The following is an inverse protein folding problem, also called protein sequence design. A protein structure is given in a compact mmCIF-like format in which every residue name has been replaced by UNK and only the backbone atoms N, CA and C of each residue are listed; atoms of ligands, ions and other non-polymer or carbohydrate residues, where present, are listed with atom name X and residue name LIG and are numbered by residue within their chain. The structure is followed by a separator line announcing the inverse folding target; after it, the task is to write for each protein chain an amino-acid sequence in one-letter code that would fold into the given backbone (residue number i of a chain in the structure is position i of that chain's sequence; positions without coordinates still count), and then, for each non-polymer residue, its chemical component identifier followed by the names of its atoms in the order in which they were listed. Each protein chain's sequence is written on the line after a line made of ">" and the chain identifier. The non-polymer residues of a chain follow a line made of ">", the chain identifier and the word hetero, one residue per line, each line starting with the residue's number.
data_IF_522789942881
#
_entry.id   IF_522789942881
#
_cell.length_a   1.000
_cell.length_b   1.000
_cell.length_c   1.000
_cell.angle_alpha   90.00
_cell.angle_beta   90.00
_cell.angle_gamma   90.00
#
_symmetry.space_group_name_H-M   'P 1'
#
loop_
_entity.id
_entity.type
_entity.pdbx_description
1 polymer ?
#
# COMPACT_ATOMS: atom_id res chain seq x y z
N UNK A 1 2.31 -7.70 17.04
CA UNK A 1 2.93 -8.77 16.53
C UNK A 1 3.19 -9.80 16.09
N UNK A 2 2.56 -10.44 17.20
CA UNK A 2 2.79 -12.25 16.93
C UNK A 2 0.91 -11.91 15.64
N UNK A 3 0.22 -11.35 15.80
CA UNK A 3 -1.01 -11.56 14.90
C UNK A 3 -0.90 -11.01 13.46
N UNK A 4 -0.06 -10.30 12.99
CA UNK A 4 0.41 -9.77 11.87
C UNK A 4 1.21 -10.79 10.99
N UNK A 5 1.99 -11.41 11.93
CA UNK A 5 2.88 -12.86 11.25
C UNK A 5 1.89 -13.97 10.67
N UNK A 6 0.90 -14.32 11.48
CA UNK A 6 -0.08 -15.32 10.82
C UNK A 6 -0.32 -14.87 10.14
N UNK A 7 -1.37 -13.69 9.87
CA UNK A 7 -2.03 -13.03 8.40
C UNK A 7 -0.89 -12.91 7.63
N UNK A 8 0.62 -12.55 7.43
CA UNK A 8 1.34 -12.38 6.50
C UNK A 8 1.57 -14.02 5.54
N UNK A 9 1.51 -15.08 7.22
CA UNK A 9 1.86 -16.59 6.65
C UNK A 9 0.65 -16.71 5.79
N UNK A 10 -0.50 -16.77 6.07
CA UNK A 10 -1.69 -16.95 4.98
C UNK A 10 -1.43 -16.03 3.31
N UNK A 11 -0.76 -15.37 3.62
CA UNK A 11 -1.38 -14.26 2.30
C UNK A 11 -0.02 -14.70 1.61
N UNK A 12 1.30 -15.31 1.92
CA UNK A 12 1.96 -16.07 1.21
C UNK A 12 1.92 -17.23 0.91
N UNK A 13 1.44 -18.16 1.39
CA UNK A 13 0.49 -19.36 1.25
C UNK A 13 -0.98 -19.41 0.23
N UNK A 14 -1.33 -17.75 -0.28
CA UNK A 14 -2.35 -17.45 -1.16
C UNK A 14 -1.18 -17.30 -2.34
N UNK A 15 -2.36 -17.81 -3.65
CA UNK A 15 -2.21 -17.81 -4.94
C UNK A 15 -1.74 -16.07 -5.94
N UNK A 16 -1.82 -15.19 -4.94
CA UNK A 16 -1.53 -13.94 -5.02
C UNK A 16 -0.68 -13.45 -5.32
N UNK A 17 -0.03 -12.98 -6.09
CA UNK A 17 1.56 -12.15 -6.32
C UNK A 17 1.39 -10.33 -6.58
N UNK A 18 2.05 -9.72 -5.59
CA UNK A 18 2.30 -8.46 -5.72
C UNK A 18 3.09 -7.77 -6.45
N UNK A 19 3.25 -6.25 -6.77
CA UNK A 19 3.32 -5.75 -6.89
C UNK A 19 3.58 -4.34 -5.83
N UNK A 20 4.32 -3.79 -5.24
CA UNK A 20 4.08 -2.89 -4.25
C UNK A 20 4.66 -0.97 -4.79
N UNK A 21 4.00 -0.24 -3.70
CA UNK A 21 4.41 0.49 -4.63
C UNK A 21 4.03 2.33 -3.55
N UNK A 22 4.95 2.72 -2.67
CA UNK A 22 4.61 3.12 -1.61
C UNK A 22 5.32 5.08 -1.78
N UNK A 23 5.39 5.63 -1.25
CA UNK A 23 5.63 7.59 -0.92
C UNK A 23 5.52 8.14 -0.04
N UNK A 24 5.95 8.87 0.52
CA UNK A 24 5.76 9.63 1.62
C UNK A 24 5.28 8.91 3.10
N UNK A 25 5.04 7.06 2.80
CA UNK A 25 4.65 6.11 4.34
C UNK A 25 4.66 5.22 3.54
N UNK A 26 4.40 4.23 4.19
CA UNK A 26 3.75 2.97 4.00
C UNK A 26 5.22 1.88 3.76
N UNK A 27 6.19 2.25 4.01
CA UNK A 27 7.57 1.21 4.27
C UNK A 27 7.98 0.01 5.02
N UNK A 28 6.67 0.00 6.05
CA UNK A 28 6.85 -0.90 6.88
C UNK A 28 6.22 -1.88 6.67
N UNK A 29 5.02 -1.42 5.99
CA UNK A 29 4.00 -2.83 5.02
C UNK A 29 4.95 -4.00 4.66
N UNK A 30 5.47 -3.32 3.25
CA UNK A 30 6.55 -4.11 2.42
C UNK A 30 8.04 -5.03 2.95
N UNK A 31 8.58 -4.11 4.57
CA UNK A 31 9.36 -4.14 5.29
C UNK A 31 9.10 -5.99 5.94
N UNK A 32 7.37 -5.55 6.56
CA UNK A 32 6.52 -6.66 7.33
C UNK A 32 6.36 -8.11 6.46
N UNK A 33 5.82 -7.53 5.35
CA UNK A 33 5.77 -8.95 4.36
C UNK A 33 6.73 -9.69 3.63
N UNK A 34 8.14 -8.68 3.67
CA UNK A 34 9.81 -9.17 3.18
C UNK A 34 10.45 -10.37 4.92
N UNK A 35 10.00 -10.05 6.02
CA UNK A 35 10.75 -10.29 7.10
C UNK A 35 10.07 -12.11 7.20
N UNK A 36 8.51 -12.36 6.84
CA UNK A 36 8.03 -13.24 7.16
C UNK A 36 8.00 -14.50 6.09
N UNK A 37 9.01 -15.75 6.28
CA UNK A 37 9.47 -16.90 5.33
C UNK A 37 7.91 -16.72 3.96
N UNK A 38 8.21 -17.34 3.18
CA UNK A 38 7.25 -17.41 1.94
C UNK A 38 7.50 -16.30 1.15
N UNK A 39 7.96 -14.94 1.31
CA UNK A 39 7.67 -13.73 0.62
C UNK A 39 7.56 -13.56 -1.09
N UNK A 40 8.86 -14.86 -1.13
CA UNK A 40 9.11 -14.89 -2.72
C UNK A 40 7.79 -15.67 -3.48
N UNK A 41 6.80 -16.33 -2.52
CA UNK A 41 5.69 -16.91 -3.50
C UNK A 41 4.74 -15.49 -3.83
N UNK A 42 5.20 -14.08 -3.29
CA UNK A 42 4.16 -13.31 -2.81
C UNK A 42 4.51 -12.03 -3.65
N UNK A 43 5.65 -11.59 -3.28
CA UNK A 43 5.87 -10.29 -3.77
C UNK A 43 7.19 -10.51 -5.45
N UNK A 44 6.78 -9.69 -6.17
CA UNK A 44 7.43 -9.70 -7.31
C UNK A 44 8.35 -8.14 -7.24
N UNK A 45 7.90 -7.70 -6.87
CA UNK A 45 8.76 -5.84 -6.76
C UNK A 45 8.38 -5.16 -6.00
N UNK A 46 9.31 -4.02 -5.66
CA UNK A 46 8.23 -3.15 -5.03
C UNK A 46 9.22 -1.63 -5.51
N UNK A 47 8.74 -0.52 -5.07
CA UNK A 47 8.89 0.49 -5.69
C UNK A 47 9.05 1.55 -4.51
N UNK A 48 9.66 2.62 -4.24
CA UNK A 48 10.13 3.55 -3.81
C UNK A 48 10.11 4.97 -3.96
N UNK A 49 9.32 5.37 -5.18
CA UNK A 49 9.45 6.81 -5.47
C UNK A 49 9.18 8.04 -4.75
N UNK A 50 10.28 7.90 -3.99
CA UNK A 50 10.33 9.15 -2.61
C UNK A 50 10.15 10.40 -3.10
N UNK A 51 10.92 10.84 -4.06
CA UNK A 51 11.19 12.63 -4.75
C UNK A 51 10.11 12.32 -5.33
N UNK A 52 10.04 14.23 -5.98
CA UNK A 52 8.97 14.48 -6.86
C UNK A 52 9.09 13.95 -8.29
N UNK A 53 10.42 14.14 -8.83
CA UNK A 53 11.21 13.45 -9.81
C UNK A 53 11.08 11.99 -9.92
N UNK A 54 11.24 11.25 -8.93
CA UNK A 54 11.08 9.87 -9.02
C UNK A 54 9.65 9.12 -9.30
N UNK A 55 8.77 9.65 -8.80
CA UNK A 55 7.08 9.99 -9.06
C UNK A 55 6.89 9.88 -10.53
N UNK A 56 7.21 11.01 -10.93
CA UNK A 56 7.14 11.45 -12.22
C UNK A 56 7.46 10.69 -13.57
N UNK A 57 8.24 9.93 -13.10
CA UNK A 57 9.44 8.87 -13.89
C UNK A 57 8.39 7.92 -13.72
N UNK A 58 8.05 7.33 -12.00
CA UNK A 58 7.17 6.01 -12.06
C UNK A 58 5.85 6.23 -12.75
N UNK A 59 5.24 7.49 -12.58
CA UNK A 59 3.87 7.65 -13.53
C UNK A 59 3.89 7.94 -14.97
N UNK A 60 5.20 7.84 -15.61
CA UNK A 60 4.99 8.82 -16.90
C UNK A 60 4.76 9.88 -17.00
N UNK A 61 3.96 10.83 -16.08
CA UNK A 61 3.18 12.31 -16.01
C UNK A 61 4.14 12.80 -14.52
N UNK A 62 3.82 13.92 -14.73
CA UNK A 62 3.82 14.90 -13.52
C UNK A 62 2.23 15.01 -12.93
N UNK A 63 1.88 14.23 -11.66
CA UNK A 63 0.62 14.44 -10.87
C UNK A 63 0.46 15.45 -10.64
N UNK A 64 -0.70 16.39 -10.12
CA UNK A 64 -1.68 17.35 -9.74
C UNK A 64 -1.24 17.62 -8.28
N UNK A 65 -1.17 16.45 -7.88
CA UNK A 65 -0.63 16.28 -6.05
C UNK A 65 -0.32 15.01 -5.82
N UNK A 66 1.22 14.86 -5.21
CA UNK A 66 1.44 13.47 -4.88
C UNK A 66 0.96 12.97 -4.15
N UNK A 67 0.57 13.73 -2.92
CA UNK A 67 -0.72 12.53 -1.82
C UNK A 67 -1.98 12.58 -2.24
N UNK A 68 -2.34 12.31 -3.47
CA UNK A 68 -3.92 12.16 -3.27
C UNK A 68 -4.61 10.82 -4.02
N UNK A 69 -5.64 10.67 -3.89
CA UNK A 69 -6.33 9.47 -4.39
C UNK A 69 -6.03 9.53 -6.00
N UNK A 70 -5.98 10.46 -6.39
CA UNK A 70 -5.80 9.97 -8.02
C UNK A 70 -4.71 9.56 -8.76
N UNK A 71 -3.44 10.20 -7.49
CA UNK A 71 -1.92 9.06 -7.93
C UNK A 71 -2.18 8.16 -6.88
N UNK A 72 -2.57 7.96 -5.87
CA UNK A 72 -2.34 6.22 -5.55
C UNK A 72 -3.12 5.66 -6.60
N UNK A 73 -4.38 5.63 -7.41
CA UNK A 73 -4.66 5.23 -8.05
C UNK A 73 -4.45 4.46 -9.26
N UNK A 74 -3.33 5.67 -9.73
CA UNK A 74 -2.47 5.48 -11.05
C UNK A 74 -0.99 5.06 -10.32
N UNK A 75 -0.54 5.06 -9.23
CA UNK A 75 0.03 4.39 -8.62
C UNK A 75 0.24 2.48 -8.79
N UNK A 76 -1.20 2.99 -8.21
CA UNK A 76 -1.74 1.09 -8.23
C UNK A 76 -1.84 0.39 -9.77
N UNK A 77 -2.04 1.19 -10.38
CA UNK A 77 -2.26 0.51 -11.88
C UNK A 77 -0.84 0.47 -12.75
N UNK A 78 -0.31 1.24 -12.55
CA UNK A 78 1.31 0.85 -12.79
C UNK A 78 1.67 -0.29 -12.30
N UNK A 79 1.48 -0.22 -10.35
CA UNK A 79 2.57 -1.50 -10.03
C UNK A 79 1.37 -2.55 -10.77
N UNK A 80 0.10 -2.94 -11.09
CA UNK A 80 -0.60 -3.85 -11.48
C UNK A 80 0.03 -4.53 -12.86
N UNK A 81 0.36 -3.12 -13.91
CA UNK A 81 0.99 -3.65 -15.28
C UNK A 81 2.79 -4.13 -14.68
N UNK A 82 3.33 -3.93 -13.87
CA UNK A 82 4.36 -4.43 -13.28
C UNK A 82 4.23 -5.93 -13.05
N UNK A 83 3.60 -6.20 -12.29
CA UNK A 83 2.99 -7.67 -12.13
C UNK A 83 3.19 -8.38 -13.67
N UNK A 84 2.02 -7.77 -14.23
CA UNK A 84 1.84 -8.61 -15.95
C UNK A 84 3.24 -8.62 -16.96
N UNK A 85 3.98 -7.32 -16.43
CA UNK A 85 5.59 -8.07 -17.49
C UNK A 85 6.23 -8.36 -16.53
N UNK A 86 6.11 -8.99 -15.52
CA UNK A 86 7.21 -9.20 -14.33
C UNK A 86 7.47 -11.00 -14.90
N UNK A 87 5.87 -11.35 -14.68
CA UNK A 87 5.05 -12.53 -14.72
C UNK A 87 4.15 -12.69 -15.83
N UNK A 88 4.39 -12.87 -17.06
CA UNK A 88 3.27 -13.01 -18.10
C UNK A 88 2.57 -14.39 -18.13
N UNK A 89 3.27 -15.51 -17.85
CA UNK A 89 2.59 -16.91 -17.78
C UNK A 89 1.87 -16.73 -17.11
N UNK A 90 1.95 -16.14 -15.59
CA UNK A 90 0.58 -16.13 -14.50
C UNK A 90 -0.70 -15.77 -14.66
N UNK A 91 -1.32 -16.27 -14.35
CA UNK A 91 -2.71 -15.76 -14.06
C UNK A 91 -3.07 -14.70 -13.75
N UNK A 92 -3.19 -13.62 -14.67
CA UNK A 92 -3.83 -12.29 -14.41
C UNK A 92 -4.61 -12.00 -13.04
N UNK A 93 -5.79 -12.72 -13.01
CA UNK A 93 -6.82 -12.89 -12.24
C UNK A 93 -6.18 -12.83 -10.10
N UNK A 94 -4.82 -13.11 -9.98
CA UNK A 94 -3.89 -13.32 -8.85
C UNK A 94 -3.22 -12.62 -8.89
N UNK A 95 -2.72 -11.31 -9.54
CA UNK A 95 -1.98 -10.44 -9.52
C UNK A 95 -2.85 -8.89 -9.25
N UNK A 96 -2.02 -8.79 -7.87
CA UNK A 96 -2.14 -7.40 -7.13
C UNK A 96 -1.35 -6.30 -7.07
N UNK A 97 -1.83 -5.23 -8.03
CA UNK A 97 -0.83 -4.01 -7.73
C UNK A 97 -1.24 -2.94 -6.50
N UNK A 98 -0.46 -2.82 -5.31
CA UNK A 98 -1.16 -2.03 -4.63
C UNK A 98 0.12 -0.73 -4.07
N UNK A 99 -0.80 0.25 -3.67
CA UNK A 99 -0.03 1.79 -3.53
C UNK A 99 -0.29 2.44 -2.30
N UNK A 100 0.29 3.33 -1.82
CA UNK A 100 0.34 3.63 -0.67
C UNK A 100 0.98 5.29 -1.02
N UNK A 101 0.32 6.35 -1.29
CA UNK A 101 0.37 7.44 -0.81
C UNK A 101 0.12 8.27 0.57
N UNK A 102 1.57 9.20 1.30
CA UNK A 102 1.10 9.12 2.43
C UNK A 102 1.73 10.77 2.54
N UNK A 103 1.58 11.56 3.62
CA UNK A 103 1.80 13.35 4.40
C UNK A 103 1.65 12.94 5.82
N UNK A 104 2.57 12.30 5.99
CA UNK A 104 2.82 11.85 8.02
C UNK A 104 3.20 12.72 8.36
N UNK A 105 3.33 12.52 10.16
CA UNK A 105 4.46 13.46 10.83
C UNK A 105 5.54 14.11 10.29
N UNK A 106 5.98 15.11 10.80
CA UNK A 106 7.12 15.61 10.37
C UNK A 106 7.71 16.19 11.65
N UNK A 107 9.12 16.57 11.69
CA UNK A 107 9.34 17.32 13.28
C UNK A 107 9.14 18.73 13.46
N UNK A 108 8.69 19.06 12.34
CA UNK A 108 8.05 20.59 12.38
C UNK A 108 6.57 20.28 11.92
N UNK A 109 5.59 21.26 12.64
CA UNK A 109 4.44 21.35 12.28
C UNK A 109 4.25 22.06 11.07
N UNK A 110 3.68 20.94 9.87
CA UNK A 110 3.25 21.60 8.75
C UNK A 110 1.74 21.85 8.51
N UNK A 111 1.73 22.98 7.54
CA UNK A 111 0.30 22.93 7.27
C UNK A 111 -0.70 22.17 7.10
N UNK A 112 -0.10 21.15 6.34
CA UNK A 112 -0.84 20.44 5.32
C UNK A 112 -1.55 19.32 5.80
N UNK A 113 -2.66 18.24 6.00
CA UNK A 113 -2.95 17.84 6.45
C UNK A 113 -2.28 16.26 6.55
N UNK A 114 -2.17 15.81 8.07
CA UNK A 114 -1.80 14.19 7.89
C UNK A 114 -2.83 13.03 7.11
N UNK A 115 -2.39 12.21 6.46
CA UNK A 115 -3.28 11.81 5.55
C UNK A 115 -2.38 11.25 4.86
N UNK A 116 -3.12 9.43 4.41
CA UNK A 116 -2.89 8.38 3.53
C UNK A 116 -3.84 8.45 2.71
N UNK A 117 -3.73 7.34 1.38
CA UNK A 117 -4.36 7.04 0.39
C UNK A 117 -3.60 5.85 0.28
N UNK A 118 -4.53 4.59 -0.07
CA UNK A 118 -4.20 3.05 -0.47
C UNK A 118 -4.85 2.68 -1.73
N UNK A 119 -4.26 2.38 -2.65
CA UNK A 119 -5.44 1.81 -3.62
C UNK A 119 -4.65 0.39 -3.90
N UNK A 120 -5.90 -0.59 -4.35
CA UNK A 120 -5.38 -1.87 -4.99
C UNK A 120 -5.88 -1.64 -6.39
N UNK A 121 -5.29 -2.12 -7.37
CA UNK A 121 -5.42 -3.00 -8.75
C UNK A 121 -5.48 -4.15 -8.70
N UNK A 122 -6.80 -4.86 -9.04
CA UNK A 122 -7.04 -5.82 -9.79
C UNK A 122 -6.87 -6.22 -11.20
N UNK A 123 -7.25 -7.74 -11.98
CA UNK A 123 -8.12 -7.65 -12.76
C UNK A 123 -9.24 -7.13 -13.07
N UNK A 124 -10.22 -7.60 -11.56
CA UNK A 124 -11.56 -7.35 -11.88
C UNK A 124 -12.19 -6.14 -11.11
N UNK A 125 -11.35 -5.50 -10.01
CA UNK A 125 -11.58 -4.28 -8.98
C UNK A 125 -10.36 -3.65 -8.73
N UNK A 126 -10.80 -2.31 -8.78
CA UNK A 126 -10.02 -0.84 -7.99
C UNK A 126 -10.63 -0.99 -6.75
N UNK A 127 -10.22 -0.80 -5.61
CA UNK A 127 -10.42 -1.04 -4.36
C UNK A 127 -9.79 0.63 -3.91
N UNK A 128 -9.82 1.58 -2.56
CA UNK A 128 -9.18 2.61 -1.97
C UNK A 128 -9.30 2.83 -0.97
N UNK A 129 -8.38 3.47 0.14
CA UNK A 129 -9.14 3.81 1.39
C UNK A 129 -8.33 5.08 1.39
N UNK A 130 -9.23 6.33 1.78
CA UNK A 130 -8.76 7.37 2.26
C UNK A 130 -8.93 7.47 3.71
N UNK A 131 -7.64 8.20 4.42
CA UNK A 131 -7.59 8.23 5.91
C UNK A 131 -6.92 9.65 6.20
N UNK A 132 -8.17 10.87 6.70
CA UNK A 132 -7.36 11.77 7.16
C UNK A 132 -7.08 11.34 8.54
N UNK A 133 -5.74 12.01 9.19
CA UNK A 133 -5.30 11.76 10.80
C UNK A 133 -5.35 12.97 11.01
N UNK A 134 -5.47 12.57 12.69
CA UNK A 134 -5.76 13.74 13.85
C UNK A 134 -4.05 14.27 14.02
N UNK A 135 -3.96 15.42 13.55
CA UNK A 135 -2.76 16.29 13.83
C UNK A 135 -2.32 15.87 15.12
N UNK A 136 -0.91 15.66 15.35
CA UNK A 136 -0.89 15.34 16.86
C UNK A 136 -0.73 14.52 17.87
N UNK A 137 -1.73 13.69 17.27
CA UNK A 137 -2.01 12.36 17.98
C UNK A 137 -1.20 11.09 18.05
N UNK A 138 -0.51 11.31 16.97
CA UNK A 138 0.79 10.23 16.72
C UNK A 138 1.85 10.82 15.90
N UNK A 139 3.15 10.25 16.61
CA UNK A 139 4.08 10.23 16.24
C UNK A 139 4.42 9.28 15.01
N UNK A 140 5.09 9.90 13.76
CA UNK A 140 5.90 9.51 12.52
C UNK A 140 5.49 7.54 12.24
N UNK A 141 5.99 7.37 13.50
CA UNK A 141 5.96 5.47 13.40
C UNK A 141 4.70 5.05 13.94
N UNK A 142 3.97 5.61 14.86
CA UNK A 142 2.55 5.38 14.61
C UNK A 142 1.84 5.59 13.35
N UNK A 143 1.78 6.20 12.51
CA UNK A 143 1.15 6.24 11.47
C UNK A 143 1.84 5.64 10.56
N UNK A 144 2.93 5.18 10.57
CA UNK A 144 3.80 4.23 9.53
C UNK A 144 2.97 2.72 9.70
N UNK A 145 2.48 2.18 11.24
CA UNK A 145 2.24 1.48 11.37
C UNK A 145 0.99 1.13 11.19
N UNK A 146 -0.28 2.32 11.56
CA UNK A 146 -1.33 1.97 10.45
C UNK A 146 -1.52 1.90 9.31
N UNK A 147 -1.15 2.68 8.29
CA UNK A 147 -1.01 2.62 7.24
C UNK A 147 -0.63 0.66 7.08
N UNK A 148 0.61 0.40 7.60
CA UNK A 148 0.76 -1.24 7.73
C UNK A 148 -0.33 -2.17 7.78
N UNK A 149 -1.22 -2.15 8.91
CA UNK A 149 -1.93 -2.51 9.51
C UNK A 149 -2.85 -2.32 8.19
N UNK A 150 -3.77 -0.93 7.03
CA UNK A 150 -5.11 -1.32 6.54
C UNK A 150 -4.00 -1.86 5.26
N UNK A 151 -3.00 -1.86 4.83
CA UNK A 151 -2.05 -2.42 3.83
C UNK A 151 -2.68 -3.97 3.88
N UNK A 152 -2.07 -4.47 4.72
CA UNK A 152 -1.96 -5.88 5.30
C UNK A 152 -3.58 -6.45 5.31
N UNK A 153 -4.86 -5.58 5.67
CA UNK A 153 -5.68 -6.10 5.76
C UNK A 153 -6.48 -5.79 4.52
N UNK A 154 -6.28 -5.17 3.31
CA UNK A 154 -6.52 -4.31 1.93
C UNK A 154 -5.98 -6.15 1.13
N UNK A 155 -4.43 -6.41 1.11
CA UNK A 155 -3.90 -7.25 0.76
C UNK A 155 -4.72 -9.12 1.50
N UNK A 156 -5.07 -8.92 2.50
CA UNK A 156 -5.82 -10.37 3.09
C UNK A 156 -7.41 -10.23 2.45
N UNK A 157 -8.37 -9.25 2.30
CA UNK A 157 -8.99 -9.00 1.54
C UNK A 157 -8.86 -9.58 0.17
N UNK A 158 -7.88 -9.10 -0.87
CA UNK A 158 -7.97 -9.57 -2.34
C UNK A 158 -7.51 -11.11 -1.99
N UNK A 159 -6.86 -11.79 -1.08
CA UNK A 159 -6.67 -13.04 -0.74
C UNK A 159 -7.83 -14.01 0.09
N UNK A 160 -9.22 -13.31 0.35
CA UNK A 160 -9.92 -13.94 0.42
C UNK A 160 -10.13 -14.18 2.30
N UNK A 161 -9.12 -13.69 2.56
CA UNK A 161 -8.81 -13.89 4.19
C UNK A 161 -10.07 -12.60 4.91
N UNK A 162 -10.24 -13.18 5.62
CA UNK A 162 -11.48 -12.09 6.58
C UNK A 162 -10.52 -11.53 7.46
N UNK A 163 -9.94 -10.47 7.33
CA UNK A 163 -9.44 -9.64 8.42
C UNK A 163 -9.61 -8.03 8.21
N UNK A 164 -10.73 -7.44 9.81
CA UNK A 164 -11.41 -6.01 9.61
C UNK A 164 -10.31 -5.28 9.86
N UNK A 165 -10.88 -4.38 9.14
CA UNK A 165 -9.78 -2.55 9.27
C UNK A 165 -9.45 -2.32 10.39
N UNK A 166 -8.40 -1.77 10.91
CA UNK A 166 -8.07 -0.90 12.19
C UNK A 166 -9.30 -0.29 12.54
N UNK A 167 -9.22 -0.98 13.88
CA UNK A 167 -10.16 0.49 14.53
C UNK A 167 -9.37 1.43 14.93
N UNK A 168 -9.79 3.18 14.65
CA UNK A 168 -9.15 4.03 15.02
C UNK A 168 -10.43 5.31 15.63
N UNK A 169 -9.84 6.33 15.96
CA UNK A 169 -10.87 7.23 15.84
C UNK A 169 -11.73 8.10 14.36
N UNK A 170 -10.28 8.34 13.15
CA UNK A 170 -10.73 8.53 12.68
C UNK A 170 -11.39 7.31 11.44
N UNK A 171 -12.22 8.08 10.80
CA UNK A 171 -13.07 6.94 10.05
C UNK A 171 -12.76 7.59 8.47
N UNK A 172 -12.39 6.12 8.05
CA UNK A 172 -11.45 5.89 6.72
C UNK A 172 -13.15 6.03 5.55
N UNK A 173 -12.48 6.71 4.58
CA UNK A 173 -13.39 6.19 3.17
C UNK A 173 -12.78 5.71 2.21
N UNK A 174 -13.53 4.27 1.71
CA UNK A 174 -13.07 3.25 1.19
C UNK A 174 -14.03 3.38 -0.28
#
# INVERSE_FOLDING_TARGET
>A
MTNNIKLIQKIHESKYKITFVSSGGGTNAISSLLKVPGASNTVLESYIPYSKKSMDLFLNRKPDHYCSLNTSLSMAANAYKKCLQIDNEYKKKYFIGISVTASLATTYTKIGDHKFYISVQTESFTKSVECKLIKGSRTREEEEQLITEYVLCLLAECCGIDKPLPSHDEIPVI
#
